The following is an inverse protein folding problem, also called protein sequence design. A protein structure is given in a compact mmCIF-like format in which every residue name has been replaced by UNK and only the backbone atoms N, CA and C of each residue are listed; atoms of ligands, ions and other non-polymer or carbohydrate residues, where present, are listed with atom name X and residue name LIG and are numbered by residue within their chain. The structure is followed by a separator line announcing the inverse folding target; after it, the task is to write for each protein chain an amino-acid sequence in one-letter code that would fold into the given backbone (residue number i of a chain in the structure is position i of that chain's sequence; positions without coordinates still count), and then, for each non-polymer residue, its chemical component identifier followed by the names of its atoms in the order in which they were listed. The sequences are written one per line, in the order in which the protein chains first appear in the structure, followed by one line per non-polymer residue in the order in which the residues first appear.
data_IF_019057906290
#
_entry.id   IF_019057906290
#
_cell.length_a   1.000
_cell.length_b   1.000
_cell.length_c   1.000
_cell.angle_alpha   90.00
_cell.angle_beta   90.00
_cell.angle_gamma   90.00
#
_symmetry.space_group_name_H-M   'P 1'
#
loop_
_entity.id
_entity.type
_entity.pdbx_description
1 polymer ?
#
# COMPACT_ATOMS: atom_id res chain seq x y z
N UNK A 1 31.00 4.50 -12.47
CA UNK A 1 30.00 3.57 -12.71
C UNK A 1 30.86 2.13 -11.55
N UNK A 2 30.11 1.51 -10.70
CA UNK A 2 30.42 -0.08 -10.24
C UNK A 2 30.59 -0.96 -11.15
N UNK A 3 31.34 -1.88 -11.20
CA UNK A 3 31.96 -2.86 -11.70
C UNK A 3 30.93 -3.89 -11.30
N UNK A 4 30.28 -4.87 -12.23
CA UNK A 4 29.80 -5.85 -12.05
C UNK A 4 28.03 -6.07 -12.63
N UNK A 5 27.46 -7.00 -12.25
CA UNK A 5 25.70 -6.72 -12.08
C UNK A 5 25.04 -5.42 -11.38
N UNK A 6 26.02 -4.82 -10.59
CA UNK A 6 25.72 -3.22 -10.24
C UNK A 6 25.71 -2.39 -11.01
N UNK A 7 26.78 -2.52 -12.16
CA UNK A 7 26.89 -1.29 -13.22
C UNK A 7 25.81 -1.92 -14.07
N UNK A 8 25.20 -2.84 -14.52
CA UNK A 8 24.29 -3.59 -15.22
C UNK A 8 22.65 -2.86 -14.81
N UNK A 9 22.73 -3.12 -13.48
CA UNK A 9 21.88 -2.18 -12.88
C UNK A 9 21.61 -0.88 -13.21
N UNK A 10 22.74 -0.10 -12.86
CA UNK A 10 22.70 1.37 -13.23
C UNK A 10 22.43 1.72 -14.55
N UNK A 11 22.94 1.10 -15.06
CA UNK A 11 22.41 1.32 -17.00
C UNK A 11 21.27 0.85 -16.90
N UNK A 12 20.95 -0.45 -17.02
CA UNK A 12 19.46 -0.06 -16.97
C UNK A 12 18.31 0.65 -15.87
N UNK A 13 19.02 1.79 -14.72
CA UNK A 13 18.06 2.93 -14.23
C UNK A 13 18.27 3.88 -15.22
N UNK A 14 19.62 4.08 -15.55
CA UNK A 14 19.92 5.38 -16.71
C UNK A 14 18.99 5.46 -17.80
N UNK A 15 18.78 3.82 -18.72
CA UNK A 15 18.31 3.79 -19.88
C UNK A 15 16.76 3.88 -19.37
N UNK A 16 16.48 3.26 -18.49
CA UNK A 16 14.73 3.75 -18.10
C UNK A 16 14.65 5.61 -17.74
N UNK A 17 15.24 6.03 -17.40
CA UNK A 17 15.50 7.23 -16.65
C UNK A 17 15.27 7.86 -18.36
N UNK A 18 15.89 7.77 -19.43
CA UNK A 18 15.96 8.51 -20.37
C UNK A 18 15.15 8.40 -21.35
N UNK A 19 14.48 7.17 -21.51
CA UNK A 19 13.04 6.58 -22.16
C UNK A 19 11.67 7.35 -21.09
N UNK A 20 11.70 7.86 -20.65
CA UNK A 20 10.84 9.09 -20.02
C UNK A 20 11.40 10.58 -20.14
N UNK A 21 12.46 10.97 -20.94
CA UNK A 21 12.78 12.25 -21.60
C UNK A 21 11.64 12.85 -21.91
N UNK A 22 10.31 12.54 -22.62
CA UNK A 22 9.31 12.62 -22.83
C UNK A 22 8.57 13.23 -22.07
N UNK A 23 8.40 12.93 -21.14
CA UNK A 23 7.67 13.81 -19.89
C UNK A 23 8.10 15.09 -19.74
N UNK A 24 9.21 15.92 -20.01
CA UNK A 24 10.11 16.98 -19.97
C UNK A 24 10.92 17.32 -18.66
N UNK A 25 11.45 18.06 -18.75
CA UNK A 25 12.29 18.85 -17.57
C UNK A 25 10.97 19.49 -16.36
N UNK A 26 9.69 20.15 -16.36
CA UNK A 26 9.33 20.32 -15.44
C UNK A 26 8.54 19.74 -14.25
N UNK A 27 8.24 20.13 -13.33
CA UNK A 27 7.67 19.90 -12.17
C UNK A 27 6.80 17.75 -12.66
N UNK A 28 6.07 18.46 -13.28
CA UNK A 28 5.67 16.73 -14.04
C UNK A 28 6.61 15.43 -14.31
N UNK A 29 7.33 16.03 -15.39
CA UNK A 29 8.05 15.41 -15.68
C UNK A 29 9.37 14.48 -14.35
N UNK A 30 9.40 15.60 -13.46
CA UNK A 30 10.35 15.10 -12.05
C UNK A 30 9.52 14.03 -11.10
N UNK A 31 7.80 14.51 -11.51
CA UNK A 31 7.11 13.38 -10.81
C UNK A 31 6.87 11.91 -11.32
N UNK A 32 6.78 11.96 -12.88
CA UNK A 32 6.81 10.71 -13.49
C UNK A 32 7.71 9.88 -13.09
N UNK A 33 9.09 10.63 -13.46
CA UNK A 33 10.83 10.19 -12.91
C UNK A 33 10.60 8.90 -11.39
N UNK A 34 10.30 10.81 -10.66
CA UNK A 34 10.20 10.28 -8.96
C UNK A 34 9.58 9.02 -8.42
N UNK A 35 8.12 8.81 -9.26
CA UNK A 35 6.90 8.06 -8.52
C UNK A 35 7.37 6.44 -9.31
N UNK A 36 7.73 6.83 -10.82
CA UNK A 36 8.34 5.28 -11.07
C UNK A 36 9.54 4.73 -10.72
N UNK A 37 10.27 5.84 -10.67
CA UNK A 37 11.63 5.24 -10.81
C UNK A 37 12.26 5.89 -8.83
N UNK A 38 11.76 6.59 -8.22
CA UNK A 38 12.61 6.98 -7.12
C UNK A 38 13.34 8.37 -7.29
N UNK A 39 13.43 8.64 -9.15
CA UNK A 39 14.31 10.14 -9.32
C UNK A 39 14.11 10.93 -9.28
N UNK A 40 13.57 11.72 -8.07
CA UNK A 40 13.06 13.06 -7.69
C UNK A 40 13.87 14.21 -7.97
N UNK A 41 15.16 13.79 -8.80
CA UNK A 41 16.04 14.77 -9.15
C UNK A 41 15.33 15.67 -10.11
N UNK A 42 15.14 16.99 -10.43
CA UNK A 42 14.44 17.77 -11.21
C UNK A 42 12.83 18.73 -10.93
N UNK A 43 12.50 17.85 -9.31
CA UNK A 43 11.69 18.54 -8.85
C UNK A 43 12.16 20.29 -8.36
N UNK A 44 11.47 21.49 -8.42
CA UNK A 44 11.22 22.84 -7.67
C UNK A 44 11.38 22.72 -6.04
N UNK A 45 12.27 23.45 -5.53
CA UNK A 45 11.92 23.63 -4.40
C UNK A 45 10.39 23.66 -3.66
N UNK A 46 9.79 24.69 -4.43
CA UNK A 46 8.41 24.57 -4.65
C UNK A 46 7.35 24.04 -4.46
N UNK A 47 7.78 22.50 -5.52
CA UNK A 47 6.79 21.53 -5.42
C UNK A 47 7.60 20.00 -4.63
N UNK A 48 8.67 20.37 -3.89
CA UNK A 48 9.15 20.01 -2.99
C UNK A 48 8.32 20.40 -1.68
N UNK A 49 7.71 21.68 -1.22
CA UNK A 49 7.50 21.99 -0.32
C UNK A 49 5.92 21.39 0.08
N UNK A 50 5.60 21.35 -1.62
CA UNK A 50 3.78 21.33 -1.77
C UNK A 50 3.45 20.22 -1.35
N UNK A 51 4.37 19.39 -1.91
CA UNK A 51 4.12 17.68 -1.43
C UNK A 51 4.60 17.10 -0.09
N UNK A 52 5.13 18.09 0.50
CA UNK A 52 5.63 17.48 2.12
C UNK A 52 4.11 18.14 2.71
N UNK A 53 3.89 19.27 2.50
CA UNK A 53 2.52 20.36 3.24
C UNK A 53 1.61 19.34 2.80
N UNK A 54 1.30 18.52 1.55
CA UNK A 54 -0.05 17.94 0.89
C UNK A 54 0.22 16.53 1.91
N UNK A 55 1.27 16.33 2.50
CA UNK A 55 1.17 14.83 2.78
C UNK A 55 1.42 13.85 1.43
N UNK A 56 1.75 14.68 0.11
CA UNK A 56 1.71 13.35 -0.87
C UNK A 56 3.45 13.49 -1.43
N UNK A 57 4.41 13.74 -0.68
CA UNK A 57 6.02 13.23 -1.06
C UNK A 57 5.93 12.16 -0.48
N UNK A 58 5.49 10.73 0.05
CA UNK A 58 5.47 9.60 -0.19
C UNK A 58 5.09 8.61 -1.40
N UNK A 59 4.79 9.83 -2.59
CA UNK A 59 4.80 9.13 -3.95
C UNK A 59 5.84 9.47 -4.54
N UNK A 60 6.77 10.52 -4.01
CA UNK A 60 8.00 9.88 -5.07
C UNK A 60 9.09 9.62 -4.11
N UNK A 61 9.00 8.59 -2.95
CA UNK A 61 9.76 7.89 -2.63
C UNK A 61 8.95 6.42 -3.49
N UNK A 62 9.63 5.58 -4.11
CA UNK A 62 9.54 4.08 -4.61
C UNK A 62 8.81 3.31 -2.80
N UNK A 63 7.38 2.82 -3.04
CA UNK A 63 6.72 2.62 -2.02
C UNK A 63 5.95 1.14 -2.12
N UNK A 64 5.53 0.51 -1.37
CA UNK A 64 4.86 -0.81 -1.31
C UNK A 64 3.46 -0.76 -2.07
N UNK A 65 2.82 0.67 -2.39
CA UNK A 65 1.79 1.40 -3.42
C UNK A 65 2.35 1.14 -5.00
N UNK A 66 3.55 1.28 -5.37
CA UNK A 66 4.05 1.22 -6.78
C UNK A 66 4.44 -0.26 -6.89
N UNK A 67 4.90 -1.00 -5.56
CA UNK A 67 5.18 -2.47 -6.39
C UNK A 67 3.84 -3.39 -6.20
N UNK A 68 2.31 -2.47 -5.67
CA UNK A 68 1.28 -3.09 -5.61
C UNK A 68 0.45 -3.01 -6.85
N UNK A 69 0.79 -1.83 -7.48
CA UNK A 69 0.19 -1.04 -8.82
C UNK A 69 1.20 -1.99 -10.01
N UNK A 70 2.20 -2.31 -9.95
CA UNK A 70 2.99 -3.00 -10.78
C UNK A 70 2.43 -4.51 -11.26
N UNK A 71 2.53 -5.13 -9.65
CA UNK A 71 1.63 -6.56 -9.49
C UNK A 71 0.11 -6.38 -9.93
N UNK A 72 -0.35 -5.30 -10.49
CA UNK A 72 -1.67 -5.57 -10.75
C UNK A 72 -1.75 -5.07 -12.21
N UNK A 73 -1.00 -4.07 -12.93
CA UNK A 73 -0.44 -3.93 -13.97
C UNK A 73 -0.34 -5.53 -14.79
N UNK A 74 0.90 -6.09 -14.17
CA UNK A 74 1.51 -7.78 -14.91
C UNK A 74 0.24 -8.62 -15.07
N UNK A 75 -0.45 -8.61 -13.63
CA UNK A 75 -1.78 -9.68 -13.48
C UNK A 75 -3.00 -9.42 -14.36
N UNK A 76 -3.38 -7.76 -14.77
CA UNK A 76 -4.17 -7.47 -15.72
C UNK A 76 -3.98 -8.17 -17.31
N UNK A 77 -3.02 -7.64 -17.69
CA UNK A 77 -2.02 -7.53 -18.77
C UNK A 77 -2.28 -9.42 -18.96
N UNK A 78 -1.78 -10.37 -18.11
CA UNK A 78 -1.68 -11.80 -18.43
C UNK A 78 -3.13 -12.14 -18.25
N UNK A 79 -4.18 -11.71 -17.82
CA UNK A 79 -5.55 -11.95 -17.56
C UNK A 79 -5.76 -11.84 -19.14
N UNK A 80 -5.58 -10.42 -19.83
CA UNK A 80 -5.88 -10.16 -20.62
C UNK A 80 -5.61 -11.20 -22.01
N UNK A 81 -4.06 -11.62 -21.98
CA UNK A 81 -3.67 -12.46 -22.75
C UNK A 81 -4.08 -14.39 -22.59
N UNK A 82 -5.35 -14.24 -21.53
CA UNK A 82 -5.96 -15.41 -21.31
C UNK A 82 -4.78 -16.34 -20.40
N UNK A 83 -4.31 -15.81 -19.65
CA UNK A 83 -3.38 -16.36 -18.48
C UNK A 83 -3.92 -17.05 -17.52
N UNK A 84 -3.43 -18.09 -17.01
CA UNK A 84 -3.69 -18.07 -15.91
C UNK A 84 -3.65 -17.60 -14.47
N UNK A 85 -4.10 -17.76 -13.79
CA UNK A 85 -3.72 -17.34 -12.21
C UNK A 85 -2.07 -17.10 -11.65
N UNK A 86 -1.67 -18.80 -11.99
CA UNK A 86 -0.44 -18.98 -11.53
C UNK A 86 0.42 -18.31 -12.59
N UNK A 87 0.35 -18.34 -13.52
CA UNK A 87 0.95 -17.89 -14.65
C UNK A 87 1.60 -16.02 -14.05
N UNK A 88 0.27 -15.17 -14.33
CA UNK A 88 0.18 -14.27 -13.86
C UNK A 88 0.55 -13.68 -12.31
N UNK A 89 0.77 -14.80 -11.50
CA UNK A 89 1.70 -14.34 -9.81
C UNK A 89 3.03 -14.66 -10.04
N UNK A 90 3.28 -15.97 -10.88
CA UNK A 90 4.78 -15.90 -11.28
C UNK A 90 5.51 -14.86 -12.15
N UNK A 91 4.50 -14.35 -13.13
CA UNK A 91 5.23 -13.13 -13.94
C UNK A 91 5.11 -11.77 -12.93
N UNK A 92 4.38 -11.77 -11.90
CA UNK A 92 4.62 -10.29 -11.20
C UNK A 92 5.64 -10.80 -10.22
N UNK A 93 5.83 -11.69 -9.80
CA UNK A 93 6.88 -12.39 -9.31
C UNK A 93 8.55 -11.68 -9.78
N UNK A 94 8.14 -12.27 -11.27
CA UNK A 94 9.82 -11.84 -11.47
C UNK A 94 9.66 -10.42 -12.11
N UNK A 95 8.32 -9.57 -12.68
CA UNK A 95 8.81 -8.27 -13.13
C UNK A 95 9.07 -7.73 -11.43
N UNK A 96 8.42 -8.13 -10.23
CA UNK A 96 8.49 -7.00 -9.22
C UNK A 96 10.54 -7.52 -8.56
N UNK A 97 11.05 -8.19 -9.34
CA UNK A 97 12.20 -8.77 -8.97
C UNK A 97 13.08 -7.55 -10.35
N UNK A 98 12.88 -7.74 -11.23
CA UNK A 98 12.99 -6.71 -12.50
C UNK A 98 12.81 -5.36 -11.87
N UNK A 99 12.03 -4.85 -11.25
CA UNK A 99 11.95 -3.75 -10.72
C UNK A 99 12.58 -3.12 -9.95
N UNK A 100 12.76 -4.01 -8.59
CA UNK A 100 13.69 -4.02 -7.56
C UNK A 100 15.71 -3.95 -8.54
N UNK A 101 15.88 -4.31 -9.33
CA UNK A 101 16.72 -4.28 -10.17
C UNK A 101 16.71 -2.81 -10.48
N UNK A 102 16.31 -2.86 -11.47
CA UNK A 102 15.98 -1.64 -12.36
C UNK A 102 16.33 0.16 -11.08
N UNK A 103 15.34 -0.37 -10.14
CA UNK A 103 15.03 1.29 -9.35
C UNK A 103 16.40 1.36 -8.50
N UNK A 104 17.19 -0.54 -7.96
CA UNK A 104 18.17 -0.07 -7.36
C UNK A 104 17.97 -0.57 -5.33
N UNK A 105 19.33 -0.62 -5.12
CA UNK A 105 18.78 -1.41 -3.62
C UNK A 105 18.69 -0.12 -2.53
N UNK A 106 17.42 0.33 -2.66
CA UNK A 106 16.76 1.64 -2.01
C UNK A 106 16.43 0.64 -0.67
N UNK A 107 16.28 0.78 0.55
CA UNK A 107 15.50 0.14 1.42
C UNK A 107 14.23 -0.17 1.63
N UNK A 108 13.93 1.56 1.01
CA UNK A 108 12.46 1.19 1.05
C UNK A 108 11.44 0.38 -0.36
N UNK A 109 12.47 0.10 -1.14
CA UNK A 109 12.22 -0.14 -2.62
C UNK A 109 12.22 -2.08 -2.52
N UNK A 110 13.77 -2.40 -1.46
CA UNK A 110 13.85 -3.76 -1.00
C UNK A 110 12.82 -4.29 -0.02
N UNK A 111 12.02 -3.17 1.15
CA UNK A 111 10.86 -3.66 1.37
C UNK A 111 9.53 -3.60 0.83
N UNK A 112 9.52 -3.05 0.22
CA UNK A 112 8.45 -3.14 -0.97
C UNK A 112 8.40 -4.69 -1.87
N UNK A 113 9.53 -4.94 -2.65
CA UNK A 113 9.83 -6.12 -3.56
C UNK A 113 9.45 -7.63 -2.36
N UNK A 114 9.81 -7.28 -1.23
CA UNK A 114 9.88 -8.46 0.10
C UNK A 114 8.31 -8.30 0.27
N UNK A 115 7.67 -7.36 0.30
CA UNK A 115 6.09 -7.42 0.99
C UNK A 115 5.26 -7.74 -0.47
N UNK A 116 5.88 -7.26 -1.54
CA UNK A 116 4.86 -7.52 -2.59
C UNK A 116 5.53 -9.35 -3.36
N UNK A 117 6.24 -9.54 -2.99
CA UNK A 117 6.68 -11.10 -3.61
C UNK A 117 5.88 -12.20 -2.54
N UNK A 118 6.28 -11.43 -1.32
CA UNK A 118 5.57 -12.93 -0.34
C UNK A 118 4.20 -12.47 0.09
N UNK A 119 3.29 -11.25 -0.48
CA UNK A 119 1.98 -11.47 -0.90
C UNK A 119 1.34 -12.36 -2.19
N UNK A 120 2.29 -12.14 -3.66
CA UNK A 120 2.10 -13.06 -4.30
C UNK A 120 2.34 -14.60 -4.14
N UNK A 121 3.42 -14.80 -3.10
CA UNK A 121 3.23 -16.60 -2.58
C UNK A 121 2.01 -16.66 -2.06
N UNK A 122 2.04 -15.70 -0.74
CA UNK A 122 0.32 -16.17 0.08
C UNK A 122 -0.50 -16.27 -0.87
N UNK A 123 -0.93 -15.76 -2.28
CA UNK A 123 -2.22 -15.95 -3.08
C UNK A 123 -2.38 -17.12 -3.45
N UNK A 124 -0.38 -17.64 -4.52
CA UNK A 124 -0.55 -18.52 -5.19
C UNK A 124 -0.56 -20.07 -3.99
N UNK A 125 -0.37 -19.88 -2.84
CA UNK A 125 -0.59 -20.67 -1.38
C UNK A 125 -1.96 -20.50 -1.10
N UNK A 126 -2.90 -19.39 -1.49
CA UNK A 126 -3.99 -19.68 -1.30
C UNK A 126 -4.56 -19.59 0.34
N UNK A 127 -3.18 -18.72 0.71
CA UNK A 127 -3.72 -17.93 2.22
C UNK A 127 -3.09 -16.60 2.68
N UNK A 128 -4.44 -16.04 1.95
CA UNK A 128 -3.64 -14.64 2.09
C UNK A 128 -4.16 -13.45 3.47
N UNK A 129 -4.50 -14.44 4.41
CA UNK A 129 -4.62 -13.92 5.67
C UNK A 129 -3.25 -13.48 6.53
N UNK A 130 -2.34 -13.75 5.90
CA UNK A 130 -1.17 -13.43 7.43
C UNK A 130 -0.18 -12.23 6.73
N UNK A 131 -0.80 -10.99 6.74
CA UNK A 131 -0.19 -9.48 6.53
C UNK A 131 0.07 -9.28 7.73
N UNK A 132 -0.28 -9.79 8.75
CA UNK A 132 1.03 -9.56 10.21
C UNK A 132 2.06 -10.08 10.13
N UNK A 133 1.88 -11.49 9.91
CA UNK A 133 3.15 -12.22 9.56
C UNK A 133 4.45 -12.03 8.45
N UNK A 134 3.35 -11.77 7.25
CA UNK A 134 4.63 -11.02 6.09
C UNK A 134 5.08 -9.83 6.65
N UNK A 135 4.03 -8.79 7.62
CA UNK A 135 5.16 -7.41 8.56
C UNK A 135 6.21 -7.93 9.34
N UNK A 136 6.29 -9.07 9.66
CA UNK A 136 6.88 -9.39 10.82
C UNK A 136 8.15 -10.23 10.53
N UNK A 137 7.76 -11.01 9.54
CA UNK A 137 9.06 -11.40 8.74
C UNK A 137 9.69 -10.40 7.96
N UNK A 138 9.69 -9.74 7.38
CA UNK A 138 9.94 -8.51 6.32
C UNK A 138 10.43 -7.68 7.64
N UNK A 139 10.41 -7.40 8.57
CA UNK A 139 10.80 -6.50 9.63
C UNK A 139 12.28 -7.07 9.87
N UNK A 140 11.81 -8.64 10.54
CA UNK A 140 13.01 -9.83 10.52
C UNK A 140 14.11 -9.81 9.90
N UNK A 141 13.86 -9.81 8.72
CA UNK A 141 14.85 -9.89 7.88
C UNK A 141 15.54 -9.02 7.11
N UNK A 142 15.10 -7.80 7.60
CA UNK A 142 15.65 -6.22 6.96
C UNK A 142 16.59 -6.08 8.18
N UNK A 143 16.16 -6.71 9.70
CA UNK A 143 17.33 -6.19 10.68
C UNK A 143 17.95 -7.34 10.95
N UNK A 144 18.21 -8.38 10.16
CA UNK A 144 18.87 -9.89 10.47
C UNK A 144 20.13 -8.83 9.39
N UNK A 145 19.33 -8.68 8.64
CA UNK A 145 20.19 -7.76 7.15
C UNK A 145 21.55 -6.57 7.80
N UNK A 146 20.63 -5.62 7.96
CA UNK A 146 21.50 -4.34 8.86
C UNK A 146 20.67 -3.91 10.25
N UNK A 147 20.84 -4.39 11.08
CA UNK A 147 20.24 -3.61 12.54
C UNK A 147 20.55 -2.18 12.72
N UNK A 148 20.66 -1.44 12.15
CA UNK A 148 21.09 -0.18 12.07
C UNK A 148 19.90 0.54 11.52
N UNK A 149 18.87 -0.50 10.62
CA UNK A 149 17.57 0.19 9.82
C UNK A 149 16.73 0.21 10.47
N UNK A 150 16.54 0.36 11.92
CA UNK A 150 15.68 0.49 13.03
C UNK A 150 16.12 1.95 12.92
N UNK A 151 16.86 2.53 12.93
CA UNK A 151 16.62 3.67 13.42
C UNK A 151 16.55 5.42 11.84
N UNK A 152 16.19 4.22 10.65
CA UNK A 152 16.13 4.92 9.20
C UNK A 152 14.91 5.04 9.62
N UNK A 153 14.58 6.41 9.09
CA UNK A 153 13.16 7.20 9.12
C UNK A 153 12.18 6.49 8.18
N UNK A 154 13.02 6.43 6.93
CA UNK A 154 11.88 5.21 5.55
C UNK A 154 11.63 4.33 6.20
N UNK A 155 12.15 3.31 7.27
CA UNK A 155 11.65 1.99 7.83
C UNK A 155 10.66 2.20 8.84
N UNK A 156 10.74 3.39 9.77
CA UNK A 156 10.28 3.77 10.64
C UNK A 156 8.38 3.71 10.35
N UNK A 157 8.77 4.84 8.90
CA UNK A 157 7.07 5.04 8.46
C UNK A 157 6.83 4.25 7.64
N UNK A 158 7.61 3.59 6.58
CA UNK A 158 6.90 2.15 6.08
C UNK A 158 6.20 1.41 6.91
N UNK A 159 6.60 1.02 8.27
CA UNK A 159 6.29 0.28 8.91
C UNK A 159 4.88 0.23 9.85
N UNK A 160 5.03 1.69 10.32
CA UNK A 160 4.28 2.44 10.95
C UNK A 160 2.87 2.07 9.94
N UNK A 161 2.72 3.10 8.91
CA UNK A 161 2.10 2.69 8.13
C UNK A 161 1.23 1.76 7.60
N UNK A 162 1.92 0.94 7.50
CA UNK A 162 1.50 -0.35 7.12
C UNK A 162 0.70 -1.17 8.77
N UNK A 163 1.27 -1.08 10.07
CA UNK A 163 0.79 -1.46 10.88
C UNK A 163 -0.87 -0.57 11.06
N UNK A 164 -0.24 0.88 11.20
CA UNK A 164 -1.79 1.72 11.10
C UNK A 164 -2.90 1.07 10.11
N UNK A 165 -2.80 1.22 9.03
CA UNK A 165 -3.21 0.70 8.03
C UNK A 165 -4.48 -1.02 8.72
N UNK A 166 -3.33 -1.65 8.91
CA UNK A 166 -3.72 -3.00 9.41
C UNK A 166 -4.78 -3.03 10.76
N UNK A 167 -3.82 -2.08 11.77
CA UNK A 167 -4.79 -1.73 12.86
C UNK A 167 -6.35 -0.50 12.94
N UNK A 168 -6.22 0.22 12.52
CA UNK A 168 -6.98 1.08 12.11
C UNK A 168 -7.77 1.55 10.83
N UNK A 169 -7.21 0.95 9.60
CA UNK A 169 -8.00 1.23 8.68
C UNK A 169 -9.67 0.26 8.56
N UNK A 170 -9.69 -0.88 9.21
CA UNK A 170 -10.82 -1.55 9.78
C UNK A 170 -11.75 -0.73 10.49
N UNK A 171 -11.55 0.12 11.46
CA UNK A 171 -12.17 0.95 12.21
C UNK A 171 -12.42 2.71 11.27
N UNK A 172 -11.45 2.77 10.80
CA UNK A 172 -11.89 4.09 10.09
C UNK A 172 -13.10 3.61 8.54
N UNK A 173 -12.91 2.83 8.01
CA UNK A 173 -13.65 2.28 6.97
C UNK A 173 -15.20 1.98 7.57
N UNK A 174 -15.59 1.45 8.62
CA UNK A 174 -16.93 1.56 9.37
C UNK A 174 -17.36 3.03 10.04
N UNK A 175 -16.52 4.17 9.84
CA UNK A 175 -16.90 5.59 9.95
C UNK A 175 -17.23 6.03 8.73
N UNK A 176 -16.19 5.41 7.68
CA UNK A 176 -16.33 6.27 5.92
C UNK A 176 -17.88 5.68 6.01
N UNK A 177 -18.14 4.19 6.23
CA UNK A 177 -19.42 3.56 5.79
C UNK A 177 -20.69 4.24 5.96
N UNK A 178 -20.32 5.28 7.38
CA UNK A 178 -21.64 6.18 7.67
C UNK A 178 -21.55 7.27 6.51
N UNK A 179 -20.45 7.70 5.60
CA UNK A 179 -20.74 8.42 5.14
C UNK A 179 -21.83 8.46 3.38
N UNK A 180 -22.13 9.14 3.05
CA UNK A 180 -22.56 8.86 1.63
C UNK A 180 -21.51 8.54 0.19
N UNK A 181 -20.55 8.33 0.88
CA UNK A 181 -19.76 8.46 0.00
C UNK A 181 -19.67 6.85 -0.96
N UNK A 182 -19.41 6.73 -2.24
CA UNK A 182 -18.30 5.78 -2.59
C UNK A 182 -18.10 4.44 -2.01
N UNK A 183 -17.90 3.48 -1.82
CA UNK A 183 -17.22 2.44 -0.75
C UNK A 183 -15.56 2.57 -1.21
N UNK A 184 -15.11 2.67 -2.39
CA UNK A 184 -14.00 2.74 -2.72
C UNK A 184 -13.43 4.03 -2.21
N UNK A 185 -14.46 5.11 -2.34
CA UNK A 185 -13.65 6.71 -1.39
C UNK A 185 -13.38 6.12 -0.25
N UNK A 186 -14.83 5.76 0.65
CA UNK A 186 -14.49 5.54 2.10
C UNK A 186 -13.47 4.85 2.22
N UNK A 187 -13.03 3.58 1.59
CA UNK A 187 -11.91 3.14 1.80
C UNK A 187 -10.62 3.27 1.44
N UNK A 188 -10.67 4.28 0.39
CA UNK A 188 -9.09 4.81 0.80
C UNK A 188 -9.14 6.01 1.42
N UNK A 189 -10.04 6.96 1.64
CA UNK A 189 -9.51 7.68 2.87
C UNK A 189 -9.70 7.43 4.30
N UNK A 190 -10.27 5.99 4.40
CA UNK A 190 -10.23 5.20 5.66
C UNK A 190 -8.64 5.18 5.75
N UNK A 191 -8.12 4.58 4.50
CA UNK A 191 -6.77 4.19 4.44
C UNK A 191 -5.45 5.20 4.94
N UNK A 192 -5.91 6.26 3.96
CA UNK A 192 -4.81 7.50 4.08
C UNK A 192 -5.39 8.11 5.51
N UNK A 193 -5.99 8.19 6.00
CA UNK A 193 -6.17 8.48 7.66
C UNK A 193 -5.43 7.60 8.44
N UNK A 194 -5.33 6.39 8.57
CA UNK A 194 -5.30 5.34 9.24
C UNK A 194 -3.70 5.62 8.99
N UNK A 195 -3.35 5.54 7.29
CA UNK A 195 -1.42 5.96 7.81
C UNK A 195 -0.94 7.30 8.29
N UNK A 196 -1.64 8.02 7.93
CA UNK A 196 -1.51 9.66 8.67
C UNK A 196 -1.11 9.38 9.67
N UNK A 197 -2.06 9.52 10.33
CA UNK A 197 -2.23 9.09 11.82
C UNK A 197 -1.40 8.51 12.38
N UNK A 198 -0.63 7.25 11.99
CA UNK A 198 -0.01 6.30 12.52
C UNK A 198 1.43 7.28 12.37
N UNK A 199 1.60 7.75 11.07
CA UNK A 199 3.19 8.03 10.85
C UNK A 199 3.42 9.26 11.37
N UNK A 200 2.16 10.03 11.68
CA UNK A 200 2.36 11.53 12.04
C UNK A 200 3.45 11.85 12.92
N UNK A 201 3.28 10.88 14.09
CA UNK A 201 3.96 11.37 15.22
C UNK A 201 5.79 11.26 14.74
N UNK A 202 6.25 9.90 14.13
CA UNK A 202 7.74 9.73 13.38
C UNK A 202 7.59 11.33 12.61
N UNK A 203 6.77 11.58 11.92
CA UNK A 203 7.28 12.34 10.55
C UNK A 203 7.65 13.85 11.40
N UNK A 204 6.59 14.24 12.58
CA UNK A 204 7.35 15.05 13.27
C UNK A 204 7.91 14.96 13.99
N UNK A 205 8.83 14.07 14.37
CA UNK A 205 10.43 14.09 15.32
C UNK A 205 11.43 14.14 13.91
N UNK A 206 11.08 13.58 12.92
CA UNK A 206 12.27 13.51 11.89
C UNK A 206 12.45 15.01 11.38
N UNK A 207 11.21 15.35 10.82
CA UNK A 207 11.27 16.15 10.11
C UNK A 207 9.95 18.10 10.12
N UNK A 208 10.07 17.46 11.48
CA UNK A 208 9.08 19.02 12.01
C UNK A 208 7.77 19.10 11.36
N UNK A 209 6.78 18.47 10.69
CA UNK A 209 5.75 18.54 9.27
C UNK A 209 4.83 17.48 9.52
N UNK A 210 3.32 17.83 9.35
CA UNK A 210 2.43 17.10 9.71
C UNK A 210 1.40 17.14 8.92
N UNK A 211 0.67 16.74 7.98
CA UNK A 211 0.17 17.12 6.62
C UNK A 211 -1.43 16.53 7.25
N UNK A 212 -2.41 16.95 8.90
CA UNK A 212 -3.11 16.11 8.82
C UNK A 212 -4.22 16.44 8.44
N UNK A 213 -4.13 18.11 7.82
CA UNK A 213 -5.88 18.27 7.72
C UNK A 213 -5.54 18.25 6.40
N UNK A 214 -4.50 18.62 5.28
CA UNK A 214 -4.63 18.52 4.02
C UNK A 214 -4.34 16.96 2.82
N UNK A 215 -3.67 15.98 4.05
CA UNK A 215 -3.46 14.28 3.56
C UNK A 215 -4.74 13.81 3.11
N UNK A 216 -5.80 13.53 3.55
CA UNK A 216 -6.73 13.17 3.13
C UNK A 216 -7.52 13.46 1.75
N UNK A 217 -7.56 14.71 1.44
CA UNK A 217 -8.54 15.09 0.62
C UNK A 217 -7.45 15.39 -0.31
N UNK A 218 -5.82 15.42 -0.91
CA UNK A 218 -5.08 15.84 -1.57
C UNK A 218 -4.64 14.17 -2.13
N UNK A 219 -4.71 13.57 -1.40
CA UNK A 219 -4.46 12.11 -1.54
C UNK A 219 -5.45 11.28 -2.27
N UNK A 220 -6.67 11.39 -1.98
CA UNK A 220 -8.22 11.23 -2.53
C UNK A 220 -8.08 11.74 -3.79
N UNK A 221 -8.04 12.73 -4.33
CA UNK A 221 -7.82 13.51 -5.61
C UNK A 221 -6.60 13.11 -6.53
N UNK A 222 -5.48 12.96 -5.76
CA UNK A 222 -4.29 12.67 -6.18
C UNK A 222 -4.12 10.99 -6.54
N UNK A 223 -5.06 10.21 -6.23
CA UNK A 223 -5.12 8.35 -6.20
C UNK A 223 -5.57 8.46 -7.72
N UNK A 224 -6.23 8.46 -8.29
CA UNK A 224 -6.56 8.23 -9.54
C UNK A 224 -5.40 8.43 -10.64
N UNK A 225 -4.69 9.59 -10.60
CA UNK A 225 -3.74 9.71 -11.48
C UNK A 225 -2.56 9.24 -10.91
N UNK A 226 -2.06 8.35 -10.18
CA UNK A 226 -0.88 7.76 -9.62
C UNK A 226 -0.66 6.52 -10.41
N UNK A 227 -1.51 5.42 -10.50
CA UNK A 227 -1.58 4.13 -11.41
C UNK A 227 -1.06 4.73 -12.90
N UNK A 228 -2.19 5.76 -13.47
CA UNK A 228 -1.89 6.28 -14.58
C UNK A 228 -0.62 6.59 -15.37
N UNK A 229 0.32 7.32 -14.00
CA UNK A 229 1.61 8.23 -14.18
C UNK A 229 2.20 6.69 -14.42
N UNK A 230 2.18 5.43 -13.28
CA UNK A 230 3.36 4.46 -13.10
C UNK A 230 2.95 3.60 -14.00
N UNK A 231 1.36 3.24 -14.85
CA UNK A 231 1.83 2.03 -15.76
C UNK A 231 1.93 2.66 -16.98
N UNK A 232 1.65 4.26 -17.42
CA UNK A 232 2.29 4.95 -18.51
C UNK A 232 3.80 5.02 -18.36
N UNK A 233 4.59 5.54 -17.60
CA UNK A 233 6.11 5.41 -17.42
C UNK A 233 6.36 4.17 -17.59
N UNK A 234 5.75 2.64 -16.94
CA UNK A 234 6.58 1.54 -17.24
C UNK A 234 5.92 1.13 -18.54
N UNK A 235 5.55 1.48 -19.49
CA UNK A 235 5.34 1.45 -20.94
C UNK A 235 5.96 2.01 -21.70
N UNK A 236 6.35 3.07 -21.30
CA UNK A 236 6.79 3.75 -21.50
C UNK A 236 8.67 3.04 -21.74
N UNK A 237 9.09 2.84 -20.80
CA UNK A 237 10.36 2.28 -20.65
C UNK A 237 10.45 0.59 -21.41
N UNK A 238 9.21 -0.17 -21.46
CA UNK A 238 8.99 -1.31 -21.71
C UNK A 238 8.91 -1.23 -23.33
N UNK A 239 8.79 -0.31 -23.94
CA UNK A 239 8.96 0.00 -25.59
C UNK A 239 9.57 0.84 -25.97
N UNK A 240 10.51 1.67 -25.20
CA UNK A 240 11.87 2.00 -25.57
C UNK A 240 13.08 1.63 -26.34
N UNK A 241 13.04 0.51 -26.19
CA UNK A 241 14.14 -0.36 -27.20
C UNK A 241 13.06 -0.56 -28.27
N UNK A 242 11.99 -0.96 -28.91
CA UNK A 242 11.85 -1.03 -29.94
C UNK A 242 11.28 0.51 -30.97
N UNK A 243 10.53 1.11 -29.83
CA UNK A 243 9.88 2.44 -30.61
C UNK A 243 9.93 3.81 -29.56
N UNK A 244 11.05 4.10 -29.49
CA UNK A 244 11.89 5.45 -28.92
C UNK A 244 10.81 6.45 -29.19
N UNK A 245 9.95 6.58 -30.22
CA UNK A 245 9.45 7.77 -30.32
C UNK A 245 8.01 7.21 -29.93
N UNK A 246 7.79 5.91 -29.87
CA UNK A 246 6.03 5.68 -29.31
C UNK A 246 6.18 6.01 -27.77
N UNK A 247 7.60 5.48 -27.28
CA UNK A 247 7.60 5.51 -25.63
C UNK A 247 8.03 7.44 -25.28
N UNK A 248 8.30 8.28 -26.04
CA UNK A 248 8.59 9.28 -25.78
C UNK A 248 6.47 9.98 -25.65
N UNK A 249 6.25 9.23 -26.43
CA UNK A 249 4.73 10.09 -26.54
C UNK A 249 3.95 9.18 -25.41
N UNK A 250 4.23 8.25 -24.68
CA UNK A 250 4.31 7.52 -23.31
C UNK A 250 4.19 8.58 -22.83
N UNK A 251 5.33 8.52 -22.48
CA UNK A 251 6.34 9.25 -21.08
C UNK A 251 5.36 10.98 -21.32
N UNK A 252 5.17 11.38 -22.51
CA UNK A 252 4.50 12.73 -23.00
C UNK A 252 2.84 12.90 -22.01
N UNK A 253 2.53 11.85 -22.44
CA UNK A 253 1.03 11.54 -21.75
C UNK A 253 0.85 11.24 -20.19
N UNK A 254 2.02 10.45 -20.05
CA UNK A 254 2.52 9.97 -18.34
C UNK A 254 2.47 11.64 -17.86
N UNK A 255 2.89 12.58 -18.56
CA UNK A 255 2.80 14.25 -17.64
C UNK A 255 1.47 14.71 -17.46
N UNK A 256 0.55 14.30 -18.08
CA UNK A 256 -0.77 14.97 -17.36
C UNK A 256 -1.04 14.48 -16.39
N UNK A 257 -1.60 13.76 -16.12
CA UNK A 257 -2.06 12.78 -14.80
C UNK A 257 -0.38 13.14 -13.47
N UNK A 258 0.66 13.76 -13.92
CA UNK A 258 1.67 13.68 -13.38
C UNK A 258 1.31 15.49 -12.28
N UNK A 259 0.98 16.38 -13.71
CA UNK A 259 0.42 17.83 -13.95
C UNK A 259 -0.59 17.92 -12.57
N UNK A 260 -1.48 16.47 -12.55
CA UNK A 260 -2.68 16.70 -11.83
C UNK A 260 -2.65 16.47 -10.57
N UNK A 261 -1.14 15.49 -10.24
CA UNK A 261 -0.02 15.54 -8.85
C UNK A 261 0.01 16.73 -8.21
N UNK A 262 0.92 17.56 -9.06
CA UNK A 262 1.30 18.53 -8.34
C UNK A 262 0.02 19.59 -8.19
N UNK A 263 -0.67 19.88 -8.56
CA UNK A 263 -2.19 20.61 -8.96
C UNK A 263 -2.42 20.13 -7.65
N UNK A 264 -2.60 18.71 -7.55
CA UNK A 264 -3.33 18.32 -5.92
C UNK A 264 -2.14 18.61 -4.63
N UNK A 265 -1.24 18.30 -5.11
CA UNK A 265 -0.16 19.00 -3.83
C UNK A 265 -0.38 20.19 -4.00
N UNK A 266 -0.30 21.30 -4.47
CA UNK A 266 -0.62 22.91 -4.52
C UNK A 266 -1.94 23.07 -3.64
N UNK A 267 -2.69 22.41 -4.16
CA UNK A 267 -4.06 22.35 -3.81
C UNK A 267 -4.24 22.01 -2.19
N UNK A 268 -3.35 20.88 -1.58
CA UNK A 268 -3.07 20.44 -0.30
C UNK A 268 -2.15 21.08 0.48
N UNK A 269 -1.16 22.10 -0.09
CA UNK A 269 -0.45 22.44 0.79
C UNK A 269 -1.12 24.12 0.93
N UNK A 270 -2.31 24.70 0.03
CA UNK A 270 -3.01 26.05 0.77
C UNK A 270 -4.35 25.41 1.55
N UNK A 271 -4.38 24.37 1.80
CA UNK A 271 -5.54 23.96 2.70
C UNK A 271 -4.93 23.87 4.29
N UNK A 272 -2.98 23.20 4.03
CA UNK A 272 -2.35 22.97 5.18
C UNK A 272 -2.15 24.48 6.32
N UNK A 273 -2.00 25.46 4.82
CA UNK A 273 -1.44 26.91 5.81
C UNK A 273 -3.06 27.51 6.05
N UNK A 274 -4.14 27.13 5.66
CA UNK A 274 -5.48 27.63 5.82
C UNK A 274 -5.56 26.93 7.53
N UNK A 275 -5.32 26.12 7.89
CA UNK A 275 -5.53 25.59 9.01
C UNK A 275 -4.17 25.96 10.36
N UNK A 276 -4.75 26.37 11.64
CA UNK A 276 -3.92 27.07 12.54
C UNK A 276 -3.53 25.99 13.21
N UNK A 277 -1.97 26.11 13.50
CA UNK A 277 -1.31 25.05 14.16
C UNK A 277 -2.09 24.83 15.16
N UNK A 278 -3.13 25.53 15.84
CA UNK A 278 -3.46 24.63 17.24
C UNK A 278 -4.69 23.83 17.06
N UNK A 279 -5.46 23.45 15.67
CA UNK A 279 -6.27 22.36 15.05
C UNK A 279 -5.80 20.88 14.85
N UNK A 280 -4.49 21.16 14.65
CA UNK A 280 -3.43 19.90 14.56
C UNK A 280 -3.60 19.48 15.90
N UNK A 281 -3.14 19.34 17.04
CA UNK A 281 -3.64 18.83 17.80
C UNK A 281 -4.60 18.64 18.77
N UNK A 282 -5.80 19.50 18.27
CA UNK A 282 -7.23 19.30 18.68
C UNK A 282 -8.00 18.32 17.72
N UNK A 283 -7.27 18.15 16.24
CA UNK A 283 -7.62 16.68 15.64
C UNK A 283 -7.21 15.42 15.96
N UNK A 284 -5.69 15.55 16.24
CA UNK A 284 -5.34 14.80 16.82
C UNK A 284 -6.08 14.06 18.30
N UNK A 285 -6.68 14.94 19.38
CA UNK A 285 -6.96 14.48 20.41
C UNK A 285 -8.26 13.92 19.65
N UNK A 286 -8.97 14.69 19.09
CA UNK A 286 -10.47 14.20 18.65
C UNK A 286 -10.53 12.45 17.99
N UNK A 287 -9.37 12.22 17.34
CA UNK A 287 -8.72 11.13 16.11
C UNK A 287 -8.55 9.97 17.92
N UNK A 288 -7.76 10.49 18.67
CA UNK A 288 -7.71 9.37 19.86
C UNK A 288 -8.62 9.24 20.55
N UNK A 289 -9.55 9.97 20.99
CA UNK A 289 -10.33 10.09 21.74
C UNK A 289 -12.12 8.72 21.38
N UNK A 290 -11.95 9.35 20.27
CA UNK A 290 -12.60 8.35 18.74
C UNK A 290 -12.18 6.86 19.50
N UNK A 291 -11.05 6.17 19.11
CA UNK A 291 -10.24 5.51 19.15
C UNK A 291 -10.46 4.93 20.40
N UNK A 292 -10.25 5.54 21.28
CA UNK A 292 -10.38 4.84 22.87
C UNK A 292 -11.73 4.53 23.41
N UNK A 293 -12.95 5.38 22.66
CA UNK A 293 -13.96 5.02 23.42
C UNK A 293 -14.65 3.51 22.63
N UNK A 294 -13.99 3.21 20.94
CA UNK A 294 -14.47 2.18 20.91
C UNK A 294 -13.38 0.73 21.00
N UNK A 295 -12.11 0.86 21.65
CA UNK A 295 -11.69 0.18 22.29
C UNK A 295 -12.26 -0.41 23.63
N UNK A 296 -12.63 0.59 24.55
CA UNK A 296 -13.32 0.31 25.58
C UNK A 296 -14.52 -0.24 25.24
N UNK A 297 -15.19 -0.31 23.83
CA UNK A 297 -16.32 -0.72 23.63
C UNK A 297 -16.57 -1.95 23.34
N UNK A 298 -15.41 -2.42 22.62
CA UNK A 298 -14.98 -3.94 22.19
C UNK A 298 -15.11 -4.64 23.34
N UNK A 299 -14.60 -4.16 24.91
CA UNK A 299 -14.12 -5.00 25.69
C UNK A 299 -15.88 -5.46 26.63
N UNK A 300 -16.55 -5.24 25.95
CA UNK A 300 -17.92 -5.21 26.46
C UNK A 300 -18.88 -6.35 26.02
N UNK A 301 -18.59 -7.06 24.99
CA UNK A 301 -18.98 -7.92 24.17
C UNK A 301 -18.56 -9.13 24.63
N UNK A 302 -18.73 -9.59 26.04
CA UNK A 302 -18.58 -11.26 25.88
C UNK A 302 -18.80 -12.07 24.75
N UNK A 303 -18.28 -13.02 24.40
CA UNK A 303 -18.28 -14.06 23.29
C UNK A 303 -19.80 -14.78 23.56
N UNK A 304 -20.45 -14.78 23.05
CA UNK A 304 -21.83 -15.34 23.24
C UNK A 304 -21.24 -17.19 23.57
N UNK A 305 -21.44 -17.91 25.20
CA UNK A 305 -21.09 -19.09 25.52
C UNK A 305 -21.63 -19.71 24.59
N UNK A 306 -21.05 -20.92 24.21
CA UNK A 306 -21.54 -21.90 23.18
C UNK A 306 -22.75 -22.66 24.56
N UNK A 307 -23.75 -22.23 23.79
CA UNK A 307 -25.15 -23.32 24.20
C UNK A 307 -24.40 -24.47 24.04
N UNK A 308 -23.83 -25.27 25.11
CA UNK A 308 -23.96 -26.58 25.03
C UNK A 308 -25.25 -27.25 24.11
N UNK A 309 -25.58 -27.92 23.05
CA UNK A 309 -27.09 -28.34 23.03
C UNK A 309 -27.85 -28.90 24.54
N UNK A 310 -28.43 -29.17 24.80
CA UNK A 310 -29.45 -29.80 26.21
C UNK A 310 -29.24 -31.31 25.86
N UNK A 311 -28.22 -31.89 27.10
CA UNK A 311 -27.88 -33.18 26.39
C UNK A 311 -29.01 -34.02 26.14
N UNK A 312 -28.85 -34.05 25.10
CA UNK A 312 -30.28 -35.33 24.42
C UNK A 312 -30.01 -36.46 25.20
N UNK A 313 -30.53 -36.26 26.69
CA UNK A 313 -30.97 -37.90 27.56
C UNK A 313 -32.43 -37.81 27.57
N UNK A 314 -32.89 -37.70 26.26
CA UNK A 314 -34.52 -38.35 26.40
C UNK A 314 -34.32 -39.94 25.55
N UNK A 315 -35.76 -40.51 26.07
CA UNK A 315 -35.79 -42.13 26.21
C UNK A 315 -36.15 -42.75 24.77
N UNK A 316 -35.08 -42.52 24.24
CA UNK A 316 -34.95 -43.83 22.59
C UNK A 316 -33.90 -44.64 22.65
N UNK A 317 -33.51 -44.97 23.71
CA UNK A 317 -32.28 -46.20 23.30
C UNK A 317 -33.34 -47.29 24.54
N UNK A 318 -34.45 -46.98 25.33
CA UNK A 318 -34.93 -48.38 25.82
C UNK A 318 -36.62 -49.10 25.48
N UNK A 319 -36.53 -48.53 23.91
CA UNK A 319 -37.71 -49.21 23.43
C UNK A 319 -36.87 -50.20 22.25
N UNK A 320 -35.53 -50.15 22.04
CA UNK A 320 -34.46 -50.74 20.90
C UNK A 320 -34.40 -52.06 21.83
N UNK A 321 -33.83 -52.11 23.15
CA UNK A 321 -33.40 -53.13 24.24
C UNK A 321 -34.44 -53.81 24.53
N UNK A 322 -35.49 -53.56 25.14
CA UNK A 322 -37.17 -54.53 25.26
C UNK A 322 -37.64 -54.86 23.91
N UNK A 323 -37.22 -54.73 22.60
CA UNK A 323 -37.61 -55.26 21.53
C UNK A 323 -36.64 -56.80 21.30
N UNK A 324 -34.93 -56.17 21.36
CA UNK A 324 -34.24 -57.66 21.35
C UNK A 324 -34.61 -58.43 22.46
N UNK A 325 -34.75 -58.37 23.71
CA UNK A 325 -34.95 -59.04 24.70
C UNK A 325 -36.42 -60.36 24.67
N UNK A 326 -37.19 -59.57 24.04
CA UNK A 326 -38.59 -60.33 23.93
C UNK A 326 -38.40 -61.52 22.46
N UNK A 327 -37.23 -61.56 21.59
CA UNK A 327 -36.85 -62.16 20.51
C UNK A 327 -36.43 -63.28 21.08
N UNK A 328 -35.82 -63.83 22.10
CA UNK A 328 -34.81 -64.82 22.71
C UNK A 328 -35.71 -65.63 23.87
N UNK A 329 -36.96 -65.86 23.54
CA UNK A 329 -37.38 -67.24 24.88
C UNK A 329 -38.22 -67.90 23.62
N UNK A 330 -37.35 -69.86 23.91
CA UNK A 330 -37.47 -70.85 23.32
C UNK A 330 -39.29 -71.50 23.55
N UNK A 331 -39.86 -71.51 22.82
CA UNK A 331 -40.71 -73.06 23.05
C UNK A 331 -41.17 -72.90 20.88
#
# INVERSE_FOLDING_TARGET
MRGGAWGAADRLRIDALDALAGAGEGDPGAVVRGLAFGADAGLSPGAVADLRASGLAHLMAVSGGNVALLVALVVLAAWALGGSRRHALGAAIAAILAYVAVVGPDPSVVRAGIAGGAGCIALLAGRPRAAWRVLGLGAAALLVWNPHSLFDPGLQLSFAAVAGILLVAPHTRALAAATRLPHVVAAAAAVTAAATLTTAPISWWHFGQVALAASVPANLAAAPAVPLVLWTALAAVAVDPVAPAAADGLAWCAQWPAAWIVLCARGGAAIGAAVPAWAVPALAGAACLVAARRVGSGRGRAAPQPRLPPDGHGPRQGAARRRAAARALPR
#
